data_IF_566468983125
#
_entry.id   IF_566468983125
#
_cell.length_a   1.000
_cell.length_b   1.000
_cell.length_c   1.000
_cell.angle_alpha   90.00
_cell.angle_beta   90.00
_cell.angle_gamma   90.00
#
_symmetry.space_group_name_H-M   'P 1'
#
loop_
_entity.id
_entity.type
_entity.pdbx_description
1 polymer ?
#
# COMPACT_ATOMS: atom_id res chain seq x y z
N UNK A 1 -1.58 -2.74 -31.87
CA UNK A 1 -1.87 -3.40 -30.31
C UNK A 1 -0.44 -3.65 -29.77
N UNK A 2 -0.31 -3.15 -28.57
CA UNK A 2 0.89 -3.38 -27.90
C UNK A 2 0.71 -4.42 -27.26
N UNK A 3 2.18 -5.64 -27.60
CA UNK A 3 2.01 -6.50 -26.77
C UNK A 3 2.95 -6.91 -25.74
N UNK A 4 2.41 -7.62 -24.52
CA UNK A 4 3.26 -7.73 -23.35
C UNK A 4 4.44 -9.04 -23.91
N UNK A 5 5.92 -8.60 -23.73
CA UNK A 5 6.95 -9.49 -24.40
C UNK A 5 6.53 -10.93 -23.34
N UNK A 6 6.81 -11.77 -24.41
CA UNK A 6 7.06 -13.00 -24.30
C UNK A 6 8.04 -13.50 -22.69
N UNK A 7 9.07 -13.00 -22.87
CA UNK A 7 10.26 -12.98 -21.80
C UNK A 7 9.98 -12.16 -20.37
N UNK A 8 9.01 -11.64 -20.56
CA UNK A 8 8.36 -10.79 -19.24
C UNK A 8 7.54 -11.45 -19.05
N UNK A 9 6.35 -12.19 -19.85
CA UNK A 9 5.42 -12.87 -19.08
C UNK A 9 5.88 -14.40 -18.18
N UNK A 10 7.11 -15.10 -18.95
CA UNK A 10 7.82 -15.96 -18.62
C UNK A 10 8.69 -16.16 -17.46
N UNK A 11 9.10 -14.34 -17.30
CA UNK A 11 9.58 -13.97 -16.15
C UNK A 11 8.79 -13.76 -14.59
N UNK A 12 7.46 -13.83 -14.67
CA UNK A 12 6.33 -13.94 -14.06
C UNK A 12 5.67 -15.38 -13.65
N UNK A 13 5.63 -15.83 -14.55
CA UNK A 13 5.22 -16.86 -14.82
C UNK A 13 6.08 -18.36 -13.87
N UNK A 14 7.26 -18.28 -14.33
CA UNK A 14 8.30 -18.94 -13.55
C UNK A 14 8.26 -18.49 -11.91
N UNK A 15 7.81 -17.68 -11.42
CA UNK A 15 7.96 -16.93 -9.88
C UNK A 15 7.02 -17.76 -9.59
N UNK A 16 5.96 -18.35 -9.92
CA UNK A 16 4.72 -18.72 -9.24
C UNK A 16 4.53 -19.83 -9.17
N UNK A 17 4.41 -20.35 -7.37
CA UNK A 17 3.99 -21.69 -7.08
C UNK A 17 2.44 -22.26 -8.16
N UNK A 18 3.02 -22.89 -9.14
CA UNK A 18 1.74 -23.62 -9.87
C UNK A 18 1.16 -24.37 -9.50
N UNK A 19 1.59 -25.21 -8.49
CA UNK A 19 0.82 -26.06 -7.67
C UNK A 19 0.12 -25.40 -6.60
N UNK A 20 0.18 -24.71 -6.17
CA UNK A 20 -0.86 -23.46 -5.33
C UNK A 20 -1.68 -22.82 -6.11
N UNK A 21 -1.74 -22.80 -7.30
CA UNK A 21 -2.47 -21.90 -8.06
C UNK A 21 -3.35 -22.64 -8.75
N UNK A 22 -3.18 -24.07 -9.27
CA UNK A 22 -3.98 -25.26 -9.89
C UNK A 22 -4.89 -25.13 -8.60
N UNK A 23 -4.85 -25.61 -7.53
CA UNK A 23 -5.55 -25.75 -6.45
C UNK A 23 -7.07 -25.38 -6.52
N UNK A 24 -6.60 -23.39 -6.89
CA UNK A 24 -7.26 -22.69 -6.81
C UNK A 24 -8.03 -22.27 -8.01
N UNK A 25 -7.75 -22.39 -9.11
CA UNK A 25 -7.47 -21.98 -10.62
C UNK A 25 -8.91 -23.08 -11.21
N UNK A 26 -8.60 -24.69 -10.56
CA UNK A 26 -9.26 -25.80 -11.16
C UNK A 26 -8.58 -26.12 -12.75
N UNK A 27 -7.57 -25.60 -13.27
CA UNK A 27 -7.57 -26.03 -14.54
C UNK A 27 -5.61 -26.42 -14.74
N UNK A 28 -5.48 -26.78 -15.95
CA UNK A 28 -3.89 -26.99 -16.09
C UNK A 28 -3.60 -25.55 -16.69
N UNK A 29 -2.32 -25.38 -15.76
CA UNK A 29 -1.76 -24.25 -16.75
C UNK A 29 -1.38 -23.99 -18.54
N UNK A 30 -1.86 -23.28 -19.49
CA UNK A 30 -1.98 -23.21 -20.74
C UNK A 30 -0.22 -22.89 -21.08
N UNK A 31 -0.23 -21.61 -22.07
CA UNK A 31 0.98 -20.27 -22.07
C UNK A 31 1.09 -20.08 -20.99
N UNK A 32 2.42 -19.04 -20.67
CA UNK A 32 2.82 -18.62 -19.73
C UNK A 32 1.73 -17.08 -19.51
N UNK A 33 1.63 -16.52 -20.65
CA UNK A 33 0.53 -14.95 -20.63
C UNK A 33 -1.20 -15.94 -20.10
N UNK A 34 -1.84 -16.61 -20.70
CA UNK A 34 -3.00 -17.20 -20.60
C UNK A 34 -2.72 -17.77 -19.10
N UNK A 35 -1.74 -18.46 -18.52
CA UNK A 35 -2.27 -18.76 -17.25
C UNK A 35 -1.98 -17.68 -16.35
N UNK A 36 -1.24 -16.42 -16.36
CA UNK A 36 -1.36 -15.42 -15.50
C UNK A 36 -2.52 -14.83 -15.91
N UNK A 37 -2.74 -14.61 -17.13
CA UNK A 37 -4.18 -13.58 -17.46
C UNK A 37 -5.24 -14.89 -16.56
N UNK A 38 -5.30 -15.82 -16.37
CA UNK A 38 -6.32 -16.75 -15.55
C UNK A 38 -6.02 -16.23 -14.03
N UNK A 39 -5.24 -16.50 -13.80
CA UNK A 39 -4.39 -15.94 -12.32
C UNK A 39 -4.60 -14.75 -12.12
N UNK A 40 -4.74 -13.45 -12.60
CA UNK A 40 -5.53 -12.11 -12.31
C UNK A 40 -6.88 -11.96 -12.44
N UNK A 41 -7.38 -12.83 -13.16
CA UNK A 41 -8.98 -12.83 -12.93
C UNK A 41 -9.12 -13.49 -12.43
N UNK A 42 -8.80 -14.59 -11.87
CA UNK A 42 -9.13 -15.07 -10.31
C UNK A 42 -8.66 -14.11 -9.30
N UNK A 43 -7.74 -13.10 -9.33
CA UNK A 43 -7.96 -12.49 -8.00
C UNK A 43 -8.83 -11.25 -7.75
N UNK A 44 -9.30 -10.82 -8.87
CA UNK A 44 -10.05 -10.14 -9.02
C UNK A 44 -12.29 -10.43 -8.46
N UNK A 45 -12.27 -11.82 -8.23
CA UNK A 45 -13.06 -12.59 -8.30
C UNK A 45 -12.80 -13.15 -6.92
N UNK A 46 -11.89 -13.53 -6.16
CA UNK A 46 -11.63 -14.20 -5.04
C UNK A 46 -11.92 -13.47 -4.10
N UNK A 47 -12.71 -14.16 -2.95
CA UNK A 47 -13.22 -13.20 -1.46
C UNK A 47 -11.87 -12.94 -0.34
N UNK A 48 -10.88 -13.97 -0.63
CA UNK A 48 -9.87 -14.25 0.12
C UNK A 48 -8.82 -15.24 -0.67
N UNK A 49 -7.26 -14.50 -0.53
CA UNK A 49 -7.24 -13.37 0.74
C UNK A 49 -7.84 -12.07 0.26
N UNK A 50 -8.22 -11.07 0.99
CA UNK A 50 -9.02 -9.82 0.92
C UNK A 50 -7.46 -9.07 0.04
N UNK A 51 -7.83 -7.87 -0.40
CA UNK A 51 -7.23 -7.05 -1.34
C UNK A 51 -6.96 -5.52 -0.46
N UNK A 52 -7.77 -5.26 1.04
CA UNK A 52 -7.65 -4.29 1.58
C UNK A 52 -8.92 -3.66 1.31
N UNK A 53 -9.12 -3.34 0.05
CA UNK A 53 -10.29 -2.85 -0.72
C UNK A 53 -11.54 -3.76 -1.23
N UNK A 54 -12.51 -3.24 -1.68
CA UNK A 54 -13.57 -4.03 -2.78
C UNK A 54 -13.75 -3.45 -3.76
N UNK A 55 -14.89 -3.91 -4.64
CA UNK A 55 -15.19 -3.04 -5.74
C UNK A 55 -16.50 -2.42 -5.31
N UNK A 56 -16.77 -2.32 -4.11
CA UNK A 56 -18.25 -1.60 -3.20
C UNK A 56 -17.67 -0.39 -3.10
N UNK A 57 -16.35 -0.45 -2.77
CA UNK A 57 -15.73 0.84 -2.59
C UNK A 57 -15.37 1.85 -3.35
N UNK A 58 -14.63 1.07 -4.53
CA UNK A 58 -14.26 2.06 -5.73
C UNK A 58 -15.64 2.41 -6.18
N UNK A 59 -16.89 1.66 -6.36
CA UNK A 59 -17.95 2.43 -7.02
C UNK A 59 -18.51 3.61 -5.90
N UNK A 60 -18.23 3.67 -4.69
CA UNK A 60 -18.78 4.63 -4.07
C UNK A 60 -17.83 6.07 -3.76
N UNK A 61 -16.39 5.57 -4.00
CA UNK A 61 -15.31 6.88 -4.40
C UNK A 61 -16.00 7.17 -5.72
N UNK A 62 -16.21 6.45 -6.85
CA UNK A 62 -16.29 7.44 -8.06
C UNK A 62 -17.81 8.04 -8.39
N UNK A 63 -18.49 7.26 -7.36
CA UNK A 63 -19.99 8.26 -7.32
C UNK A 63 -20.03 9.47 -6.87
N UNK A 64 -19.21 9.48 -5.41
CA UNK A 64 -18.94 10.93 -4.55
C UNK A 64 -17.89 11.93 -5.63
N UNK A 65 -17.04 11.42 -6.43
CA UNK A 65 -15.85 12.20 -7.10
C UNK A 65 -16.91 13.06 -8.22
N UNK A 66 -16.41 14.16 -8.24
CA UNK A 66 -16.72 15.21 -9.34
C UNK A 66 -15.98 14.53 -10.76
N UNK A 67 -16.70 14.93 -12.10
CA UNK A 67 -16.00 15.03 -13.06
C UNK A 67 -14.19 15.57 -13.46
N UNK A 68 -14.48 16.20 -12.36
CA UNK A 68 -12.84 17.57 -12.48
C UNK A 68 -12.03 16.84 -11.87
N UNK A 69 -12.10 16.24 -10.50
CA UNK A 69 -11.13 14.93 -9.69
C UNK A 69 -11.16 14.08 -10.77
N UNK A 70 -11.87 13.12 -11.29
CA UNK A 70 -11.68 11.84 -12.34
C UNK A 70 -10.71 12.74 -13.50
N UNK A 71 -11.05 13.37 -13.86
CA UNK A 71 -9.93 14.07 -14.87
C UNK A 71 -8.48 14.24 -14.44
N UNK A 72 -8.42 15.23 -13.53
CA UNK A 72 -7.03 15.35 -12.61
C UNK A 72 -6.55 14.19 -12.45
N UNK A 73 -7.03 13.26 -11.81
CA UNK A 73 -6.80 11.65 -11.17
C UNK A 73 -5.83 11.22 -12.70
N UNK A 74 -6.84 10.66 -13.76
CA UNK A 74 -6.59 10.32 -14.92
C UNK A 74 -5.22 11.54 -15.21
N UNK A 75 -4.87 12.56 -15.36
CA UNK A 75 -4.06 13.69 -15.83
C UNK A 75 -2.57 13.11 -14.68
N UNK A 76 -2.96 12.90 -13.59
CA UNK A 76 -1.68 12.39 -12.72
C UNK A 76 -0.95 10.98 -12.95
N UNK A 77 -1.92 10.30 -13.54
CA UNK A 77 -1.75 8.82 -14.00
C UNK A 77 -0.63 9.00 -15.10
N UNK A 78 -1.37 9.72 -15.95
CA UNK A 78 -0.45 10.11 -17.02
C UNK A 78 1.09 10.80 -16.84
N UNK A 79 0.64 11.54 -16.24
CA UNK A 79 2.16 12.29 -15.79
C UNK A 79 2.82 11.41 -15.01
N UNK A 80 2.72 10.89 -13.90
CA UNK A 80 3.47 9.64 -13.41
C UNK A 80 3.90 8.51 -14.36
N UNK A 81 3.32 7.99 -15.47
CA UNK A 81 3.72 7.42 -16.48
C UNK A 81 4.88 7.87 -17.31
N UNK A 82 5.05 8.88 -17.27
CA UNK A 82 5.94 9.66 -18.20
C UNK A 82 6.98 10.19 -17.07
N UNK A 83 7.08 9.92 -15.82
CA UNK A 83 8.11 9.86 -14.68
C UNK A 83 9.14 8.63 -14.36
N UNK A 84 10.42 8.56 -14.86
CA UNK A 84 11.14 7.62 -13.41
C UNK A 84 10.35 6.58 -12.83
N UNK A 85 10.19 5.55 -12.59
CA UNK A 85 9.81 4.69 -12.16
C UNK A 85 10.10 4.58 -10.76
N UNK A 86 11.49 4.52 -10.78
CA UNK A 86 12.47 4.18 -9.61
C UNK A 86 13.46 5.66 -9.63
N UNK A 87 13.37 5.97 -8.26
CA UNK A 87 14.12 7.36 -8.61
C UNK A 87 14.39 7.28 -6.38
N UNK A 88 15.11 6.30 -6.61
CA UNK A 88 15.37 5.80 -4.99
C UNK A 88 14.38 6.05 -4.03
N UNK A 89 13.17 6.55 -4.21
CA UNK A 89 12.24 6.82 -2.99
C UNK A 89 11.57 5.20 -2.84
N UNK A 90 10.87 5.34 -1.33
CA UNK A 90 10.44 3.86 -1.41
C UNK A 90 9.09 3.60 -1.93
N UNK A 91 8.98 4.08 -2.97
CA UNK A 91 8.00 3.87 -4.24
C UNK A 91 7.94 4.14 -5.45
N UNK A 92 7.02 3.49 -6.26
CA UNK A 92 6.98 3.83 -7.33
C UNK A 92 6.68 5.18 -7.64
N UNK A 93 6.61 6.26 -8.95
CA UNK A 93 6.17 7.46 -9.63
C UNK A 93 4.53 6.51 -9.59
N UNK A 94 4.16 5.65 -10.14
CA UNK A 94 2.51 5.43 -9.80
C UNK A 94 1.94 5.37 -8.77
N UNK A 95 3.00 4.45 -7.89
CA UNK A 95 2.50 4.16 -6.63
C UNK A 95 2.54 5.12 -5.53
N UNK A 96 2.95 5.95 -6.07
CA UNK A 96 2.85 7.48 -4.91
C UNK A 96 1.57 8.10 -5.10
N UNK A 97 0.66 7.67 -6.16
CA UNK A 97 -0.72 8.93 -6.52
C UNK A 97 -1.15 8.03 -5.21
N UNK A 98 -1.48 6.61 -4.95
CA UNK A 98 -2.00 6.04 -3.87
C UNK A 98 -3.44 5.73 -4.56
N UNK A 99 -4.27 5.08 -4.03
CA UNK A 99 -5.60 4.00 -4.25
C UNK A 99 -6.55 4.69 -4.65
N UNK A 100 -6.66 6.06 -4.39
CA UNK A 100 -7.90 7.36 -4.76
C UNK A 100 -7.98 7.42 -6.15
N UNK A 101 -6.09 7.66 -6.07
CA UNK A 101 -5.90 8.70 -7.74
C UNK A 101 -6.27 7.61 -8.69
N UNK A 102 -5.55 6.09 -8.26
CA UNK A 102 -5.95 5.18 -9.53
C UNK A 102 -7.39 4.81 -9.31
N UNK A 103 -8.25 4.30 -8.45
CA UNK A 103 -9.66 4.32 -8.82
C UNK A 103 -10.67 4.90 -9.38
N UNK A 104 -9.92 6.56 -9.26
CA UNK A 104 -10.80 7.20 -9.87
C UNK A 104 -10.38 7.74 -11.23
N UNK A 105 -9.36 7.78 -11.72
CA UNK A 105 -8.48 8.38 -13.01
C UNK A 105 -7.85 7.08 -14.02
N UNK A 106 -8.11 5.71 -13.13
CA UNK A 106 -7.74 4.63 -14.48
C UNK A 106 -8.91 4.21 -15.29
N UNK A 107 -9.01 4.44 -16.18
CA UNK A 107 -8.98 3.82 -17.75
C UNK A 107 -8.44 2.63 -18.41
N UNK A 108 -9.27 1.76 -19.50
CA UNK A 108 -8.54 0.81 -20.39
C UNK A 108 -6.87 1.06 -21.19
N UNK A 109 -7.27 2.49 -21.38
CA UNK A 109 -6.02 2.99 -22.12
C UNK A 109 -4.81 3.48 -21.39
N UNK A 110 -5.12 4.16 -19.99
CA UNK A 110 -4.09 4.07 -19.27
C UNK A 110 -3.93 2.95 -18.22
N UNK A 111 -4.71 1.76 -17.95
CA UNK A 111 -4.23 0.83 -17.84
C UNK A 111 -2.74 -0.16 -18.55
N UNK A 112 -3.54 -0.02 -19.88
CA UNK A 112 -2.00 -0.27 -21.34
C UNK A 112 -0.90 0.52 -20.91
N UNK A 113 -0.89 1.90 -20.83
CA UNK A 113 -0.17 2.88 -20.61
C UNK A 113 0.90 2.63 -19.35
N UNK A 114 0.60 2.51 -17.91
CA UNK A 114 0.92 1.76 -17.21
C UNK A 114 1.92 0.57 -17.43
N UNK A 115 1.30 -0.78 -17.88
CA UNK A 115 1.87 -1.93 -18.31
C UNK A 115 2.82 -1.52 -19.04
N UNK A 116 2.91 -1.38 -20.30
CA UNK A 116 4.00 -0.51 -21.59
C UNK A 116 4.78 0.13 -20.06
N UNK A 117 4.65 0.81 -19.78
CA UNK A 117 5.80 1.99 -18.43
C UNK A 117 6.52 1.01 -17.42
N UNK A 118 5.76 -0.02 -17.03
CA UNK A 118 6.27 -0.84 -16.46
C UNK A 118 7.40 -1.50 -17.43
N UNK A 119 6.86 -2.51 -18.50
CA UNK A 119 8.01 -2.84 -19.51
C UNK A 119 9.08 -2.16 -19.84
N UNK A 120 8.83 -0.89 -20.37
CA UNK A 120 10.09 0.02 -20.66
C UNK A 120 10.47 0.71 -19.78
N UNK A 121 10.68 0.39 -18.25
CA UNK A 121 11.06 0.75 -16.98
C UNK A 121 12.44 -0.75 -16.67
N UNK A 122 11.98 -1.58 -17.11
CA UNK A 122 12.61 -3.12 -16.51
C UNK A 122 14.27 -3.15 -16.53
N UNK A 123 14.86 -2.48 -17.23
CA UNK A 123 16.59 -1.93 -16.65
C UNK A 123 16.55 -1.53 -14.77
N UNK A 124 15.63 -1.55 -14.54
CA UNK A 124 15.13 -0.70 -13.32
C UNK A 124 14.66 -1.06 -12.53
N UNK A 125 14.22 -2.55 -12.71
CA UNK A 125 13.25 -3.24 -11.87
C UNK A 125 13.62 -3.77 -10.44
N UNK A 126 15.15 -3.94 -10.20
CA UNK A 126 16.14 -4.20 -9.01
C UNK A 126 16.52 -3.23 -8.30
N UNK A 127 16.08 -2.11 -9.22
CA UNK A 127 16.74 -1.03 -8.05
C UNK A 127 15.90 -0.12 -7.36
N UNK A 128 14.84 -0.87 -7.19
CA UNK A 128 14.29 0.52 -6.07
C UNK A 128 14.61 0.35 -4.47
N UNK A 129 14.72 1.10 -3.85
CA UNK A 129 14.81 1.04 -2.09
C UNK A 129 13.63 0.22 -1.48
N UNK A 130 13.91 -0.08 -0.12
CA UNK A 130 13.44 -0.61 0.45
C UNK A 130 11.40 -0.10 0.56
N UNK A 131 10.44 -0.59 0.58
CA UNK A 131 9.34 -0.22 0.18
C UNK A 131 9.01 -0.71 -1.09
N UNK A 132 9.74 -0.89 -1.58
CA UNK A 132 9.09 -0.71 -2.93
C UNK A 132 8.43 -2.18 -3.82
N UNK A 133 8.68 -3.27 -3.02
CA UNK A 133 7.93 -4.70 -3.15
C UNK A 133 6.33 -4.11 -2.65
N UNK A 134 6.28 -3.37 -1.71
CA UNK A 134 4.71 -2.88 -0.98
C UNK A 134 4.19 -2.32 -2.14
N UNK A 135 4.94 -1.34 -2.70
CA UNK A 135 3.74 -0.61 -3.41
C UNK A 135 3.90 -0.86 -4.83
N UNK A 136 4.55 -2.22 -5.11
CA UNK A 136 4.38 -2.53 -6.95
C UNK A 136 3.34 -3.58 -6.11
N UNK A 137 2.79 -4.40 -4.91
CA UNK A 137 1.87 -5.23 -4.88
C UNK A 137 0.64 -4.33 -4.25
N UNK A 138 0.69 -3.68 -3.77
CA UNK A 138 -0.25 -2.35 -3.69
C UNK A 138 -1.09 -2.00 -4.71
N UNK A 139 0.04 -1.60 -6.14
CA UNK A 139 -0.67 -0.90 -7.08
C UNK A 139 -1.36 -1.98 -7.63
N UNK A 140 -1.10 -3.08 -7.91
CA UNK A 140 -1.34 -4.44 -8.20
C UNK A 140 -2.36 -4.45 -7.74
N UNK A 141 -2.59 -4.43 -6.69
CA UNK A 141 -4.36 -5.04 -5.73
C UNK A 141 -5.10 -3.39 -6.14
N UNK A 142 -4.67 -2.15 -6.29
CA UNK A 142 -5.54 -1.64 -6.90
C UNK A 142 -6.26 -1.87 -8.41
N UNK A 143 -5.00 -2.02 -9.31
CA UNK A 143 -5.18 -2.09 -10.61
C UNK A 143 -6.47 -3.67 -10.77
N UNK A 144 -6.26 -4.52 -9.62
CA UNK A 144 -7.17 -5.51 -10.13
C UNK A 144 -8.67 -5.33 -9.54
N UNK A 145 -9.18 -4.40 -8.70
CA UNK A 145 -10.30 -4.09 -8.59
C UNK A 145 -11.03 -2.98 -9.35
N UNK A 146 -10.00 -2.71 -10.49
CA UNK A 146 -10.68 -1.57 -11.37
C UNK A 146 -11.18 -2.67 -12.50
N UNK A 147 -12.80 -3.05 -13.03
CA UNK A 147 -12.86 -3.93 -14.19
C UNK A 147 -12.71 -3.51 -15.55
N UNK A 148 -11.86 -2.06 -15.61
CA UNK A 148 -11.70 -1.70 -16.95
C UNK A 148 -9.93 -2.14 -17.53
N UNK A 149 -9.63 -2.46 -16.47
CA UNK A 149 -8.08 -2.88 -16.51
C UNK A 149 -8.22 -4.70 -17.36
N UNK A 150 -7.63 -4.69 -18.16
CA UNK A 150 -7.72 -6.31 -18.46
C UNK A 150 -6.39 -6.69 -17.63
N UNK A 151 -6.89 -7.97 -17.26
CA UNK A 151 -5.25 -8.93 -16.46
C UNK A 151 -4.10 -9.00 -17.19
N UNK A 152 -4.13 -9.01 -18.25
CA UNK A 152 -2.73 -8.94 -19.07
C UNK A 152 -2.01 -7.63 -18.65
N UNK A 153 -2.43 -6.35 -18.30
CA UNK A 153 -1.84 -5.43 -18.27
C UNK A 153 -0.74 -5.52 -16.34
N UNK A 154 -1.37 -6.54 -15.35
CA UNK A 154 -0.64 -6.63 -14.54
C UNK A 154 0.54 -7.62 -14.65
N UNK A 155 0.83 -8.20 -15.78
CA UNK A 155 2.03 -9.02 -15.79
C UNK A 155 3.10 -8.52 -16.35
N UNK A 156 3.42 -7.14 -16.70
CA UNK A 156 4.78 -6.66 -16.39
C UNK A 156 4.97 -5.86 -14.84
N UNK A 157 4.02 -6.01 -13.92
CA UNK A 157 4.38 -5.26 -12.85
C UNK A 157 4.34 -6.51 -11.50
N UNK A 158 3.24 -7.60 -12.17
CA UNK A 158 4.07 -9.23 -11.29
C UNK A 158 6.05 -9.85 -11.96
N UNK A 159 6.02 -9.19 -12.91
CA UNK A 159 7.47 -9.40 -13.10
C UNK A 159 8.46 -8.79 -12.38
N UNK A 160 8.01 -7.71 -12.32
CA UNK A 160 8.62 -6.42 -11.43
C UNK A 160 8.77 -6.53 -9.62
N UNK A 161 7.19 -7.11 -9.57
CA UNK A 161 7.15 -7.38 -8.23
C UNK A 161 8.15 -8.81 -7.51
N UNK A 162 8.48 -9.93 -8.44
CA UNK A 162 9.47 -10.91 -8.06
C UNK A 162 10.74 -10.56 -7.85
N UNK A 163 11.13 -10.00 -8.88
CA UNK A 163 12.64 -9.48 -9.44
C UNK A 163 12.76 -8.33 -8.33
N UNK A 164 12.36 -7.12 -7.72
CA UNK A 164 12.22 -6.62 -6.52
C UNK A 164 12.10 -6.84 -5.43
N UNK A 165 11.03 -7.64 -5.29
CA UNK A 165 11.26 -8.61 -3.73
C UNK A 165 12.72 -9.64 -3.73
N UNK A 166 13.00 -10.18 -4.84
CA UNK A 166 14.44 -10.71 -4.50
C UNK A 166 15.72 -9.82 -4.16
N UNK A 167 15.58 -8.75 -5.06
CA UNK A 167 16.72 -7.63 -4.74
C UNK A 167 16.74 -7.45 -3.21
N UNK A 168 15.09 -7.12 -2.99
CA UNK A 168 14.89 -6.06 -1.81
C UNK A 168 15.51 -7.12 -0.49
N UNK A 169 15.23 -8.38 -0.84
CA UNK A 169 15.13 -9.24 0.27
C UNK A 169 16.90 -9.58 0.71
N UNK A 170 17.42 -10.07 -0.60
CA UNK A 170 18.69 -10.20 -0.80
C UNK A 170 19.37 -8.81 -0.26
N UNK A 171 19.26 -7.51 -0.53
CA UNK A 171 19.54 -6.53 0.52
C UNK A 171 19.56 -6.31 2.04
N UNK A 172 18.15 -6.56 2.55
CA UNK A 172 17.55 -6.57 4.05
C UNK A 172 18.30 -7.64 4.55
N UNK A 173 18.63 -8.69 3.75
CA UNK A 173 19.32 -9.93 4.86
C UNK A 173 20.91 -9.42 5.07
N UNK A 174 21.29 -8.39 4.57
CA UNK A 174 22.78 -7.57 4.93
C UNK A 174 22.70 -6.67 5.73
N UNK A 175 21.45 -6.25 6.32
CA UNK A 175 21.62 -5.00 7.31
C UNK A 175 22.09 -5.55 8.63
N UNK A 176 22.75 -4.98 9.26
CA UNK A 176 23.18 -5.02 10.89
C UNK A 176 23.40 -3.75 11.47
N UNK A 177 23.47 -4.10 12.76
CA UNK A 177 22.90 -2.71 13.51
C UNK A 177 24.02 -1.79 13.32
N UNK A 178 24.88 -1.62 12.54
CA UNK A 178 25.81 -0.44 12.13
C UNK A 178 24.63 0.36 11.04
N UNK A 179 24.17 -0.57 9.80
CA UNK A 179 23.37 -0.09 9.15
C UNK A 179 22.19 0.70 9.65
N UNK A 180 21.45 -0.11 10.62
CA UNK A 180 19.96 0.52 11.22
C UNK A 180 20.60 1.47 11.93
N UNK A 181 21.35 1.62 12.56
CA UNK A 181 21.90 2.36 13.88
C UNK A 181 20.35 2.39 15.13
N UNK A 182 20.51 3.21 15.45
CA UNK A 182 19.65 3.47 16.93
C UNK A 182 18.07 3.81 16.46
N UNK A 183 17.86 4.13 15.04
CA UNK A 183 16.63 4.78 14.57
C UNK A 183 15.85 3.70 13.05
N UNK A 184 16.69 2.64 12.36
CA UNK A 184 17.10 2.22 11.08
C UNK A 184 15.55 0.55 11.62
N UNK A 185 15.35 1.07 13.05
CA UNK A 185 14.40 -0.88 12.87
C UNK A 185 12.98 -0.23 12.75
N UNK A 186 12.63 1.44 12.12
CA UNK A 186 11.27 1.28 11.43
C UNK A 186 11.71 0.93 9.82
N UNK A 187 13.26 0.72 9.41
CA UNK A 187 13.49 0.49 7.83
C UNK A 187 13.12 -1.14 7.75
N UNK A 188 13.40 -1.37 8.75
CA UNK A 188 13.56 -2.91 8.69
C UNK A 188 12.03 -3.42 9.05
N UNK A 189 10.99 -2.76 10.12
CA UNK A 189 9.69 -2.85 10.25
C UNK A 189 9.12 -2.81 8.88
N UNK A 190 9.12 -1.73 8.38
CA UNK A 190 8.35 -1.29 6.98
C UNK A 190 8.71 -2.13 5.78
N UNK A 191 10.11 -2.72 5.84
CA UNK A 191 10.36 -4.11 4.79
C UNK A 191 10.07 -5.22 5.01
N UNK A 192 9.76 -5.36 6.41
CA UNK A 192 8.95 -6.56 6.87
C UNK A 192 7.54 -6.91 6.49
N UNK A 193 6.61 -5.72 7.03
CA UNK A 193 5.28 -5.42 6.91
C UNK A 193 5.09 -5.44 5.27
N UNK A 194 5.99 -4.88 4.57
CA UNK A 194 5.80 -4.78 2.81
C UNK A 194 5.90 -6.50 2.33
N UNK A 195 6.62 -7.00 2.83
CA UNK A 195 6.81 -8.34 2.47
C UNK A 195 5.64 -9.56 3.45
N UNK A 196 4.88 -9.06 4.33
CA UNK A 196 4.14 -9.81 5.04
C UNK A 196 2.82 -9.47 3.93
N UNK A 197 2.77 -7.97 3.79
CA UNK A 197 1.53 -7.62 2.67
C UNK A 197 1.53 -8.13 1.74
N UNK A 198 2.36 -8.06 1.42
CA UNK A 198 2.64 -8.20 -0.32
C UNK A 198 2.12 -10.10 -0.88
N UNK A 199 2.95 -11.05 0.56
CA UNK A 199 2.48 -12.24 0.58
C UNK A 199 1.53 -12.38 0.84
N UNK A 200 0.75 -12.07 1.91
CA UNK A 200 -0.89 -12.16 1.96
C UNK A 200 -1.93 -11.73 0.51
N UNK A 201 -1.28 -10.98 -0.06
CA UNK A 201 -2.42 -10.26 -1.35
C UNK A 201 -1.98 -11.67 -2.43
N UNK A 202 -0.73 -11.65 -2.65
CA UNK A 202 -0.10 -12.96 -3.99
C UNK A 202 0.47 -14.31 -3.61
N UNK A 203 -0.41 -14.81 -2.59
CA UNK A 203 0.35 -16.07 -1.79
C UNK A 203 0.81 -17.28 -3.03
N UNK A 204 0.21 -16.94 -4.43
CA UNK A 204 0.81 -18.39 -5.57
C UNK A 204 2.06 -17.55 -5.46
N UNK A 205 2.80 -16.41 -5.03
CA UNK A 205 4.30 -16.02 -5.98
C UNK A 205 5.27 -16.83 -5.18
N UNK A 206 5.91 -17.53 -4.91
CA UNK A 206 6.80 -18.51 -4.66
C UNK A 206 7.95 -17.59 -3.44
N UNK A 207 8.38 -16.15 -4.20
CA UNK A 207 8.78 -15.70 -3.54
C UNK A 207 8.69 -14.64 -2.04
N UNK A 208 7.19 -14.92 -2.12
CA UNK A 208 6.31 -14.40 -1.10
C UNK A 208 5.64 -15.13 -0.05
N UNK A 209 5.53 -16.49 -0.28
CA UNK A 209 5.21 -17.04 0.26
C UNK A 209 5.59 -17.26 1.70
N UNK A 210 6.71 -17.49 2.51
CA UNK A 210 7.78 -17.27 3.78
C UNK A 210 7.13 -16.53 4.48
N UNK A 211 7.04 -15.60 3.83
CA UNK A 211 6.53 -14.27 4.76
C UNK A 211 5.34 -13.94 5.15
N UNK A 212 4.34 -14.54 4.72
CA UNK A 212 2.79 -14.83 5.62
C UNK A 212 2.83 -15.66 6.72
N UNK A 213 4.14 -15.99 7.62
CA UNK A 213 4.47 -17.12 8.57
C UNK A 213 4.57 -15.62 9.62
N UNK A 214 5.25 -14.56 9.27
CA UNK A 214 5.72 -13.62 10.06
C UNK A 214 4.59 -13.34 11.11
N UNK A 215 3.47 -12.93 10.83
CA UNK A 215 2.16 -12.62 11.43
C UNK A 215 1.57 -13.91 12.16
N UNK A 216 1.24 -13.07 13.63
CA UNK A 216 1.65 -12.12 13.99
C UNK A 216 2.01 -11.49 15.08
N UNK A 217 2.83 -12.49 15.72
CA UNK A 217 3.95 -12.61 16.89
C UNK A 217 5.33 -11.65 16.66
N UNK A 218 5.58 -11.59 15.01
CA UNK A 218 6.34 -10.98 15.10
C UNK A 218 6.57 -9.55 15.16
N UNK A 219 5.23 -9.07 14.48
CA UNK A 219 5.00 -7.65 14.14
C UNK A 219 4.57 -7.08 15.87
N UNK A 220 3.98 -7.98 16.42
CA UNK A 220 3.48 -7.42 17.88
C UNK A 220 4.82 -6.69 18.94
N UNK A 221 6.10 -8.42 18.58
CA UNK A 221 7.55 -8.05 19.40
C UNK A 221 7.63 -6.87 18.54
N UNK A 222 8.41 -6.51 17.62
CA UNK A 222 8.67 -5.03 16.86
C UNK A 222 8.26 -4.02 17.21
N UNK A 223 6.57 -3.79 17.55
CA UNK A 223 6.19 -2.72 17.42
C UNK A 223 6.23 -2.02 19.36
N UNK A 224 6.28 -3.14 20.28
CA UNK A 224 7.20 -2.72 21.31
C UNK A 224 8.13 -2.32 21.52
N UNK A 225 9.48 -2.78 20.72
CA UNK A 225 10.57 -2.07 20.54
C UNK A 225 10.65 -1.28 19.86
N UNK A 226 9.76 -0.40 19.09
CA UNK A 226 10.26 0.65 18.07
C UNK A 226 9.22 1.93 19.25
N UNK A 227 8.39 1.68 19.64
CA UNK A 227 7.55 2.50 19.97
C UNK A 227 7.53 2.44 21.60
N UNK A 228 7.56 3.92 22.56
CA UNK A 228 7.23 4.03 23.89
C UNK A 228 5.87 3.78 23.84
N UNK A 229 5.48 3.17 25.53
CA UNK A 229 3.92 3.29 26.02
C UNK A 229 3.18 4.13 25.77
N UNK A 230 3.63 5.37 25.72
CA UNK A 230 2.91 7.16 25.26
C UNK A 230 2.80 7.00 23.65
N UNK A 231 2.64 6.25 22.59
CA UNK A 231 2.58 6.12 21.47
C UNK A 231 3.70 6.65 20.57
N UNK A 232 4.66 7.37 20.71
CA UNK A 232 5.76 8.15 20.47
C UNK A 232 6.57 6.65 19.60
N UNK A 233 7.32 6.74 18.55
CA UNK A 233 8.62 5.78 18.22
C UNK A 233 9.43 6.47 19.22
N UNK A 234 10.74 5.72 19.69
CA UNK A 234 11.69 5.91 19.64
C UNK A 234 12.95 6.95 19.16
N UNK A 235 12.75 7.24 17.54
CA UNK A 235 13.35 7.67 16.55
C UNK A 235 12.68 9.61 17.04
N UNK A 236 12.17 9.87 17.58
CA UNK A 236 11.33 10.78 17.77
C UNK A 236 11.52 11.93 16.90
N UNK A 237 11.40 11.59 15.98
CA UNK A 237 11.34 12.45 14.32
C UNK A 237 9.92 12.36 13.29
N UNK A 238 9.98 13.01 12.31
CA UNK A 238 8.71 12.44 11.63
C UNK A 238 8.62 11.38 10.86
N UNK A 239 9.47 10.17 11.43
CA UNK A 239 9.45 8.76 10.70
C UNK A 239 7.75 8.49 11.61
N UNK A 240 7.37 8.84 12.58
CA UNK A 240 6.52 8.34 13.28
C UNK A 240 5.52 8.13 12.59
N UNK A 241 4.91 9.53 11.90
CA UNK A 241 3.84 9.67 11.29
C UNK A 241 3.74 8.13 9.72
N UNK A 242 4.99 8.02 8.89
CA UNK A 242 4.99 7.04 8.31
C UNK A 242 4.75 5.95 8.71
N UNK A 243 5.81 5.15 9.25
CA UNK A 243 5.76 4.08 10.72
C UNK A 243 3.98 3.71 11.40
N UNK A 244 3.51 4.74 12.03
CA UNK A 244 1.83 4.77 11.96
C UNK A 244 1.14 4.27 10.93
N UNK A 245 1.26 4.92 9.89
CA UNK A 245 0.52 4.44 8.95
C UNK A 245 0.83 2.81 8.14
N UNK A 246 2.25 2.62 8.48
CA UNK A 246 2.44 1.17 8.18
C UNK A 246 1.46 0.17 9.13
N UNK A 247 1.36 0.65 10.57
CA UNK A 247 0.52 -0.17 11.71
C UNK A 247 -0.40 -0.16 11.34
N UNK A 248 -1.24 1.17 10.62
CA UNK A 248 -2.86 1.07 10.44
C UNK A 248 -3.33 0.12 9.38
N UNK A 249 -2.26 -0.05 8.11
CA UNK A 249 -2.75 -0.89 6.56
C UNK A 249 -2.40 -2.37 7.00
N UNK A 250 -1.18 -2.62 7.92
CA UNK A 250 -1.13 -3.87 8.78
C UNK A 250 -2.80 -4.44 9.54
N UNK A 251 -2.89 -3.45 10.66
CA UNK A 251 -4.04 -3.86 10.99
C UNK A 251 -5.27 -3.99 10.19
N UNK A 252 -5.57 -3.09 9.12
CA UNK A 252 -7.02 -3.09 8.18
C UNK A 252 -6.86 -4.24 7.20
N UNK A 253 -5.37 -4.89 6.91
CA UNK A 253 -5.45 -5.78 6.05
C UNK A 253 -5.59 -6.93 6.85
N UNK A 254 -4.82 -7.25 7.98
CA UNK A 254 -4.87 -8.92 8.73
C UNK A 254 -6.43 -8.91 9.37
N UNK A 255 -7.41 -7.47 9.83
CA UNK A 255 -8.69 -7.68 10.02
C UNK A 255 -9.47 -8.35 8.77
N UNK A 256 -9.19 -7.63 7.19
CA UNK A 256 -9.82 -8.20 6.12
C UNK A 256 -9.33 -9.58 6.02
N UNK A 257 -8.41 -9.99 6.75
CA UNK A 257 -8.11 -11.52 6.40
C UNK A 257 -8.12 -12.52 7.57
N UNK A 258 -8.97 -11.84 8.73
CA UNK A 258 -9.46 -13.27 9.74
C UNK A 258 -8.10 -13.06 10.45
N UNK A 259 -6.98 -12.58 10.46
CA UNK A 259 -5.46 -12.30 11.30
C UNK A 259 -5.79 -11.69 12.68
N UNK A 260 -5.51 -11.92 13.60
CA UNK A 260 -5.78 -11.38 15.34
C UNK A 260 -4.81 -10.56 15.71
N UNK A 261 -4.47 -10.03 15.66
CA UNK A 261 -3.46 -9.57 16.55
C UNK A 261 -4.09 -9.63 18.11
N UNK A 262 -3.19 -9.50 19.34
CA UNK A 262 -3.44 -9.40 20.86
C UNK A 262 -3.93 -7.94 21.27
N UNK A 263 -4.59 -8.22 22.35
CA UNK A 263 -5.43 -6.74 22.93
C UNK A 263 -4.36 -5.72 22.77
N UNK A 264 -2.97 -6.43 23.39
CA UNK A 264 -1.90 -5.32 24.29
C UNK A 264 -1.72 -4.60 22.76
N UNK A 265 -1.54 -5.38 21.62
CA UNK A 265 -1.09 -4.76 19.87
C UNK A 265 -2.30 -3.86 20.03
N UNK A 266 -3.80 -4.31 19.79
CA UNK A 266 -4.52 -2.93 19.60
C UNK A 266 -4.39 -1.83 20.52
N UNK A 267 -4.35 -2.04 22.07
CA UNK A 267 -4.09 -0.87 22.81
C UNK A 267 -2.23 0.26 22.40
N UNK A 268 -1.35 -0.41 22.32
CA UNK A 268 -0.45 -0.64 21.55
C UNK A 268 -0.88 0.71 19.82
N UNK A 269 -1.43 0.18 19.46
CA UNK A 269 -1.98 1.03 17.91
C UNK A 269 -2.62 2.48 18.11
N UNK A 270 -3.33 1.98 19.66
CA UNK A 270 -4.66 3.16 19.98
C UNK A 270 -3.93 4.07 20.21
N UNK A 271 -2.81 3.74 20.94
CA UNK A 271 -1.87 5.03 21.66
C UNK A 271 -1.16 5.85 20.90
N UNK A 272 -0.46 4.87 19.61
CA UNK A 272 0.48 5.21 18.41
C UNK A 272 -0.47 6.58 17.65
N UNK A 273 -1.70 6.10 17.23
CA UNK A 273 -3.12 7.01 17.25
C UNK A 273 -2.94 8.39 17.87
N UNK A 274 -3.19 8.06 18.79
CA UNK A 274 -3.31 9.11 19.94
C UNK A 274 -2.32 10.02 20.38
N UNK A 275 -0.85 10.10 19.99
CA UNK A 275 -0.14 10.98 19.62
C UNK A 275 -0.13 11.65 18.33
N UNK A 276 -0.48 11.83 17.99
CA UNK A 276 -1.38 12.31 16.45
C UNK A 276 -1.43 13.57 16.81
N UNK A 277 -2.61 13.85 17.97
CA UNK A 277 -3.27 15.33 18.30
C UNK A 277 -2.84 15.88 19.26
N UNK A 278 -2.35 14.93 19.69
CA UNK A 278 -1.03 15.59 21.30
C UNK A 278 -0.51 16.63 20.57
N UNK A 279 0.47 16.57 19.27
CA UNK A 279 1.30 17.29 19.02
C UNK A 279 1.07 17.85 17.82
N UNK A 280 -0.17 17.65 17.47
CA UNK A 280 -0.42 18.96 16.34
C UNK A 280 -0.92 20.42 16.52
N UNK A 281 -0.36 21.21 15.88
CA UNK A 281 -0.03 22.57 16.04
C UNK A 281 -1.90 23.00 15.80
N UNK A 282 -2.04 24.79 16.28
CA UNK A 282 -3.23 25.25 15.67
C UNK A 282 -3.38 25.22 14.30
N UNK A 283 -2.40 25.28 13.39
CA UNK A 283 -3.16 25.25 12.24
C UNK A 283 -2.61 23.75 11.11
N UNK A 284 -3.33 22.65 12.39
CA UNK A 284 -3.37 21.29 11.58
C UNK A 284 -1.94 20.30 10.95
N UNK A 285 -0.56 21.23 11.44
CA UNK A 285 0.27 20.42 10.31
C UNK A 285 0.57 19.41 11.17
N UNK A 286 1.86 18.84 10.81
CA UNK A 286 2.82 17.97 11.68
C UNK A 286 3.83 18.73 11.57
N UNK A 287 4.12 19.01 13.51
CA UNK A 287 5.74 19.43 13.96
C UNK A 287 6.42 18.62 13.01
N UNK A 288 7.62 19.91 12.46
CA UNK A 288 8.79 19.28 12.19
C UNK A 288 9.90 19.15 12.96
N UNK A 289 10.04 17.87 13.65
CA UNK A 289 10.92 17.13 14.54
C UNK A 289 11.82 16.32 13.95
N UNK A 290 13.32 16.68 14.77
CA UNK A 290 14.17 15.65 14.22
C UNK A 290 14.25 15.93 12.69
N UNK A 291 14.28 14.22 11.79
CA UNK A 291 14.58 14.09 10.21
C UNK A 291 13.22 14.39 9.67
N UNK A 292 12.78 15.52 9.68
CA UNK A 292 11.15 15.63 8.81
C UNK A 292 11.54 16.42 7.77
N UNK A 293 10.41 16.39 6.73
CA UNK A 293 10.21 16.91 5.60
C UNK A 293 9.45 17.64 5.45
N UNK A 294 9.26 19.10 5.41
CA UNK A 294 8.31 19.79 5.54
C UNK A 294 7.42 19.50 3.96
N UNK A 295 6.11 19.12 4.17
CA UNK A 295 4.98 19.51 3.17
C UNK A 295 3.52 19.78 3.80
N UNK A 296 3.66 21.12 3.99
CA UNK A 296 2.04 21.71 4.74
C UNK A 296 1.21 21.31 3.31
N UNK A 297 0.14 20.32 3.44
CA UNK A 297 -1.05 20.42 2.36
C UNK A 297 -1.80 20.66 3.29
N UNK A 298 -2.81 21.95 3.30
CA UNK A 298 -3.91 22.01 3.91
C UNK A 298 -4.88 21.14 4.06
N UNK A 299 -5.32 20.80 5.18
CA UNK A 299 -6.48 19.80 5.64
C UNK A 299 -5.95 18.25 5.82
N UNK A 300 -4.48 18.17 4.92
CA UNK A 300 -4.27 16.55 4.95
C UNK A 300 -4.22 16.24 6.06
N UNK A 301 -3.34 16.45 7.01
CA UNK A 301 -2.93 16.20 8.70
C UNK A 301 -4.07 15.72 9.11
N UNK A 302 -5.64 17.13 8.90
CA UNK A 302 -6.55 16.37 10.29
C UNK A 302 -7.60 16.04 9.69
N UNK A 303 -7.52 15.56 7.83
CA UNK A 303 -8.41 14.64 7.06
C UNK A 303 -7.74 12.89 7.85
N UNK A 304 -6.31 12.95 7.78
CA UNK A 304 -5.46 11.58 8.60
C UNK A 304 -6.16 11.72 10.13
N UNK A 305 -6.05 12.62 10.76
CA UNK A 305 -6.69 12.56 12.08
C UNK A 305 -8.06 12.23 12.26
N UNK A 306 -9.00 12.66 11.46
CA UNK A 306 -10.10 12.13 11.40
C UNK A 306 -10.60 10.50 11.37
N UNK A 307 -9.48 10.31 10.22
CA UNK A 307 -9.83 8.71 9.94
C UNK A 307 -9.11 8.06 11.20
N UNK A 308 -8.49 7.89 11.64
CA UNK A 308 -7.81 7.35 12.95
C UNK A 308 -8.43 7.35 13.93
N UNK A 309 -9.04 8.79 14.16
CA UNK A 309 -9.77 9.16 15.45
C UNK A 309 -11.10 7.92 15.01
N UNK A 310 -11.76 7.97 14.21
CA UNK A 310 -12.79 7.04 13.91
C UNK A 310 -12.54 5.40 13.73
N UNK A 311 -11.42 5.11 12.78
CA UNK A 311 -10.68 3.71 12.90
C UNK A 311 -10.81 3.05 14.59
N UNK A 312 -10.32 3.94 15.62
CA UNK A 312 -9.50 4.00 17.35
C UNK A 312 -10.31 3.98 18.31
N UNK A 313 -11.76 4.92 17.85
CA UNK A 313 -13.05 5.83 18.68
C UNK A 313 -12.52 6.70 19.71
N UNK A 314 -11.56 7.57 18.88
CA UNK A 314 -10.36 8.32 19.96
C UNK A 314 -11.20 9.97 19.76
N UNK A 315 -11.75 10.20 20.99
CA UNK A 315 -13.07 11.41 20.75
C UNK A 315 -12.45 12.60 20.91
N UNK A 316 -11.10 12.78 21.32
CA UNK A 316 -10.29 14.03 21.95
C UNK A 316 -9.87 14.15 20.38
N UNK A 317 -9.00 13.01 19.68
CA UNK A 317 -8.67 13.43 17.75
C UNK A 317 -9.93 13.66 17.02
N UNK A 318 -10.74 13.55 17.38
CA UNK A 318 -12.00 13.97 16.54
C UNK A 318 -12.62 15.40 16.78
N UNK A 319 -12.41 15.33 18.55
CA UNK A 319 -12.68 16.84 18.66
C UNK A 319 -11.75 18.25 18.03
N UNK A 320 -10.32 17.72 18.25
CA UNK A 320 -9.43 18.37 17.46
C UNK A 320 -9.55 18.28 15.88
N UNK A 321 -9.43 17.75 15.57
CA UNK A 321 -9.63 17.77 13.65
C UNK A 321 -10.96 18.75 13.59
N UNK A 322 -12.15 18.51 14.03
CA UNK A 322 -13.25 19.20 13.84
C UNK A 322 -13.10 20.75 14.34
N UNK A 323 -12.31 21.20 15.71
CA UNK A 323 -11.79 22.42 15.76
C UNK A 323 -11.20 23.44 15.11
N UNK A 324 -10.50 22.34 14.54
CA UNK A 324 -9.45 23.36 13.70
C UNK A 324 -9.29 23.28 12.41
N UNK A 325 -11.09 22.87 11.84
CA UNK A 325 -10.83 23.27 10.30
C UNK A 325 -12.57 22.88 10.11
N UNK A 326 -13.07 24.30 10.57
CA UNK A 326 -14.52 24.35 11.36
C UNK A 326 -15.48 24.26 9.88
N UNK A 327 -14.60 25.05 8.50
CA UNK A 327 -15.20 25.03 7.64
C UNK A 327 -15.21 23.70 6.51
N UNK A 328 -14.67 22.85 7.36
CA UNK A 328 -13.76 21.49 6.40
C UNK A 328 -15.38 20.63 5.56
N UNK A 329 -15.02 20.81 4.78
CA UNK A 329 -15.49 19.56 3.62
C UNK A 329 -15.02 18.05 3.29
N UNK A 330 -15.36 17.09 3.42
CA UNK A 330 -14.77 15.60 2.93
C UNK A 330 -14.37 16.06 1.45
N UNK A 331 -12.93 15.24 0.95
CA UNK A 331 -12.29 15.54 -0.42
C UNK A 331 -13.55 15.33 -0.99
N UNK A 332 -14.41 14.39 -1.29
CA UNK A 332 -15.55 14.02 -2.07
C UNK A 332 -16.68 14.32 -1.35
N UNK A 333 -17.97 13.85 -2.37
CA UNK A 333 -19.44 14.43 -1.32
C UNK A 333 -19.76 13.47 -0.55
N UNK A 334 -19.83 13.66 0.70
CA UNK A 334 -19.95 12.91 1.70
C UNK A 334 -18.94 11.74 1.90
N UNK A 335 -17.78 11.72 1.50
CA UNK A 335 -16.75 10.54 1.67
C UNK A 335 -15.26 10.79 2.07
N UNK A 336 -15.10 10.88 3.25
CA UNK A 336 -13.68 10.28 3.80
C UNK A 336 -13.24 8.83 3.32
N UNK A 337 -12.08 9.01 2.21
CA UNK A 337 -11.49 7.61 1.64
C UNK A 337 -10.48 7.52 2.99
N UNK A 338 -10.29 6.16 3.11
CA UNK A 338 -9.52 5.92 4.16
C UNK A 338 -9.85 4.10 4.35
N UNK A 339 -8.32 3.70 4.20
CA UNK A 339 -8.28 2.56 4.25
C UNK A 339 -10.24 0.80 4.06
N UNK A 340 -9.98 1.55 2.79
CA UNK A 340 -11.65 0.91 2.45
C UNK A 340 -12.42 1.06 3.22
N UNK A 341 -12.49 2.14 3.50
CA UNK A 341 -14.04 2.31 4.40
C UNK A 341 -14.40 3.79 4.01
N UNK A 342 -15.13 4.49 3.92
CA UNK A 342 -15.62 5.88 3.96
C UNK A 342 -15.76 6.02 5.63
N UNK A 343 -14.97 6.80 6.26
CA UNK A 343 -14.70 7.18 7.79
C UNK A 343 -15.70 8.20 8.34
N UNK A 344 -16.88 8.67 7.19
CA UNK A 344 -17.81 9.51 8.31
C UNK A 344 -19.26 8.25 8.19
N UNK A 345 -19.04 7.61 8.10
CA UNK A 345 -19.57 6.76 7.85
C UNK A 345 -20.44 5.65 9.80
#
# INVERSE_FOLDING_TARGET
MIRIPDDVAEMAYTNVDWEAARRVLRKQPGSPLESLRQLFAWYRRRRRPALMYDSAYVLALRRAATRAQVAEASENIRKACSEPQVTGQHTTAIGRLGADCIFLGITADIGWLMAQTAVRQRDTWAKGAWGTTRSLAEQMSWMLLCPEVDPVCLIPFAAWLTEQSKAEWAWAKRWDEAMLGSSGHNWWLHTLIGFFEAGLWFPEFACLRSFRALCPEYFEREINLLFEPDGFTRERSGYQWGTASHIYDLLQLAEANGIKFSDAFYERARAIASAEWKVMPPDGSFPLMGDSGGRHVADHSLNRLRAISAMFNIPEGKYVAEHLSLRWKPPYKGFLPSWGRNRLA
#
